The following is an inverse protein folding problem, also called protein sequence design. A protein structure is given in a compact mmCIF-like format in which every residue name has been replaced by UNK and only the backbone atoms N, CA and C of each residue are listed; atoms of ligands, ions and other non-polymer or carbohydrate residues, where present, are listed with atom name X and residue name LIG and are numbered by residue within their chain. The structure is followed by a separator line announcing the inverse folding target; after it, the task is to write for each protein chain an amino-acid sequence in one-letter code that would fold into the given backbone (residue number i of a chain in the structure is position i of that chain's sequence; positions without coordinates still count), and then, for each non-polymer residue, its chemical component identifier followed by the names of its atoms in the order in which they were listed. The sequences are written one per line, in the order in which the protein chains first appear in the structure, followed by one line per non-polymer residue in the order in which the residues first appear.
data_IF_146279019510
#
_entry.id   IF_146279019510
#
_cell.length_a   1.000
_cell.length_b   1.000
_cell.length_c   1.000
_cell.angle_alpha   90.00
_cell.angle_beta   90.00
_cell.angle_gamma   90.00
#
_symmetry.space_group_name_H-M   'P 1'
#
loop_
_entity.id
_entity.type
_entity.pdbx_description
1 polymer ?
#
# COMPACT_ATOMS: atom_id res chain seq x y z
N UNK A 1 -54.03 -48.61 -44.02
CA UNK A 1 -55.24 -47.85 -43.45
C UNK A 1 -54.72 -46.20 -44.04
N UNK A 2 -56.00 -45.69 -44.89
CA UNK A 2 -55.49 -44.29 -45.58
C UNK A 2 -56.45 -43.53 -44.63
N UNK A 3 -56.21 -42.25 -44.07
CA UNK A 3 -56.92 -41.05 -44.34
C UNK A 3 -56.07 -39.99 -44.65
N UNK A 4 -56.62 -39.46 -45.78
CA UNK A 4 -56.38 -38.08 -46.06
C UNK A 4 -57.51 -37.38 -46.13
N UNK A 5 -57.29 -35.99 -45.70
CA UNK A 5 -57.81 -35.13 -46.19
C UNK A 5 -57.32 -33.61 -45.69
N UNK A 6 -57.17 -32.58 -46.55
CA UNK A 6 -56.31 -31.22 -46.29
C UNK A 6 -57.67 -30.48 -46.63
N UNK A 7 -56.98 -29.22 -47.04
CA UNK A 7 -57.72 -27.71 -47.23
C UNK A 7 -58.69 -26.87 -45.63
N UNK A 8 -58.07 -25.11 -45.46
CA UNK A 8 -58.16 -24.68 -46.73
C UNK A 8 -57.02 -23.56 -46.04
N UNK A 9 -56.00 -22.83 -47.52
CA UNK A 9 -55.70 -21.44 -46.52
C UNK A 9 -56.72 -20.02 -46.97
N UNK A 10 -56.76 -19.18 -46.46
CA UNK A 10 -57.32 -17.97 -46.86
C UNK A 10 -56.23 -16.60 -46.80
N UNK A 11 -55.14 -16.12 -47.41
CA UNK A 11 -54.77 -14.83 -47.06
C UNK A 11 -55.83 -13.70 -47.45
N UNK A 12 -55.66 -12.85 -46.82
CA UNK A 12 -55.96 -10.85 -46.80
C UNK A 12 -54.77 -10.53 -45.97
N UNK A 13 -54.36 -9.53 -47.24
CA UNK A 13 -53.79 -8.09 -46.93
C UNK A 13 -52.96 -7.73 -45.76
N UNK A 14 -51.68 -6.94 -45.58
CA UNK A 14 -50.84 -5.68 -44.69
C UNK A 14 -51.54 -4.49 -44.33
N UNK A 15 -51.31 -4.10 -43.22
CA UNK A 15 -51.54 -2.86 -43.60
C UNK A 15 -50.52 -2.30 -42.36
N UNK A 16 -49.46 -1.35 -42.81
CA UNK A 16 -48.44 -0.57 -42.28
C UNK A 16 -48.71 0.21 -40.90
N UNK A 17 -48.16 -0.09 -39.80
CA UNK A 17 -48.56 0.95 -38.62
C UNK A 17 -47.48 0.86 -37.30
N UNK A 18 -46.17 1.09 -38.10
CA UNK A 18 -45.29 1.79 -36.89
C UNK A 18 -45.66 2.96 -36.06
N UNK A 19 -46.22 2.50 -35.11
CA UNK A 19 -46.52 3.16 -33.56
C UNK A 19 -44.96 2.52 -32.96
N UNK A 20 -44.09 3.34 -33.08
CA UNK A 20 -42.70 3.17 -32.12
C UNK A 20 -43.18 4.49 -31.10
N UNK A 21 -43.54 3.73 -29.49
CA UNK A 21 -43.03 4.48 -28.49
C UNK A 21 -42.27 3.87 -27.61
N UNK A 22 -40.93 4.57 -27.24
CA UNK A 22 -40.07 3.75 -26.61
C UNK A 22 -40.13 2.79 -25.42
N UNK A 23 -39.47 1.92 -24.94
CA UNK A 23 -39.08 1.45 -23.72
C UNK A 23 -37.79 1.26 -23.58
N UNK A 24 -37.20 2.36 -24.40
CA UNK A 24 -35.77 2.56 -24.10
C UNK A 24 -35.30 2.72 -22.34
N UNK A 25 -35.25 1.44 -21.42
CA UNK A 25 -34.63 1.19 -20.42
C UNK A 25 -33.38 0.95 -21.10
N UNK A 26 -32.74 2.32 -21.20
CA UNK A 26 -31.19 2.67 -21.07
C UNK A 26 -30.67 1.85 -20.33
N UNK A 27 -29.87 0.71 -20.19
CA UNK A 27 -29.01 0.46 -19.29
C UNK A 27 -27.77 1.46 -19.48
N UNK A 28 -27.57 2.28 -18.72
CA UNK A 28 -26.71 2.42 -18.24
C UNK A 28 -25.54 1.60 -18.22
N UNK A 29 -24.79 1.82 -19.34
CA UNK A 29 -23.20 0.81 -19.44
C UNK A 29 -22.78 1.39 -17.94
N UNK A 30 -21.81 0.49 -17.12
CA UNK A 30 -21.21 1.10 -15.88
C UNK A 30 -20.17 2.18 -16.90
N UNK A 31 -20.66 3.64 -16.14
CA UNK A 31 -19.32 4.68 -16.74
C UNK A 31 -17.63 3.94 -16.56
N UNK A 32 -17.07 3.83 -17.84
CA UNK A 32 -15.67 3.72 -17.55
C UNK A 32 -14.84 4.10 -16.78
N UNK A 33 -14.42 3.77 -15.38
CA UNK A 33 -13.64 4.24 -14.68
C UNK A 33 -12.30 5.14 -15.24
N UNK A 34 -12.42 6.35 -14.90
CA UNK A 34 -10.83 7.26 -15.76
C UNK A 34 -11.28 7.36 -17.33
N UNK A 35 -12.43 7.21 -17.68
CA UNK A 35 -12.48 7.75 -19.07
C UNK A 35 -11.57 8.39 -19.98
N UNK A 36 -11.24 8.30 -21.00
CA UNK A 36 -10.02 9.02 -21.81
C UNK A 36 -8.47 9.60 -21.13
N UNK A 37 -8.45 8.89 -19.61
CA UNK A 37 -7.01 9.03 -19.02
C UNK A 37 -6.39 8.60 -19.94
N UNK A 38 -4.97 8.71 -19.59
CA UNK A 38 -3.60 7.91 -19.86
C UNK A 38 -3.34 7.13 -18.45
N UNK A 39 -2.04 6.23 -18.66
CA UNK A 39 -1.83 5.69 -17.13
C UNK A 39 -1.42 6.59 -16.33
N UNK A 40 -0.24 7.32 -16.85
CA UNK A 40 0.11 8.48 -16.17
C UNK A 40 -0.96 9.85 -15.69
N UNK A 41 -1.75 10.27 -16.12
CA UNK A 41 -3.06 11.18 -15.59
C UNK A 41 -3.75 9.73 -14.04
N UNK A 42 -4.20 8.55 -14.74
CA UNK A 42 -4.21 7.97 -13.66
C UNK A 42 -3.27 7.76 -12.26
N UNK A 43 -2.65 7.63 -12.90
CA UNK A 43 -1.03 7.49 -11.22
C UNK A 43 -1.31 8.74 -10.58
N UNK A 44 -0.67 9.75 -11.14
CA UNK A 44 -1.01 11.48 -10.73
C UNK A 44 -2.27 11.34 -9.88
N UNK A 45 -3.42 11.24 -10.62
CA UNK A 45 -4.95 11.19 -9.71
C UNK A 45 -4.90 10.62 -8.58
N UNK A 46 -4.15 9.64 -8.50
CA UNK A 46 -4.32 8.34 -7.46
C UNK A 46 -3.16 8.55 -6.31
N UNK A 47 -2.17 9.66 -7.16
CA UNK A 47 -0.70 9.78 -5.39
C UNK A 47 -1.29 11.20 -5.27
N UNK A 48 -2.08 11.96 -5.71
CA UNK A 48 -2.80 13.58 -5.24
C UNK A 48 -4.33 13.15 -4.32
N UNK A 49 -4.71 12.16 -4.98
CA UNK A 49 -5.79 11.45 -3.80
C UNK A 49 -5.43 10.84 -2.06
N UNK A 50 -4.40 10.11 -2.38
CA UNK A 50 -3.55 9.07 -1.53
C UNK A 50 -2.93 10.20 -0.01
N UNK A 51 -2.38 11.31 -1.23
CA UNK A 51 -1.58 12.67 -0.27
C UNK A 51 -3.10 13.10 0.15
N UNK A 52 -3.88 13.76 -0.04
CA UNK A 52 -5.28 13.80 0.32
C UNK A 52 -5.76 13.55 1.54
N UNK A 53 -5.55 12.13 2.15
CA UNK A 53 -5.99 10.99 2.88
C UNK A 53 -5.57 11.72 4.33
N UNK A 54 -6.08 11.99 5.37
CA UNK A 54 -5.91 12.17 6.63
C UNK A 54 -4.70 11.07 6.79
N UNK A 55 -4.70 9.92 6.89
CA UNK A 55 -4.67 8.79 7.12
C UNK A 55 -4.45 7.78 6.40
N UNK A 56 -3.26 6.74 6.69
CA UNK A 56 -3.04 5.51 6.05
C UNK A 56 -2.83 4.18 6.83
N UNK A 57 -2.66 2.68 5.84
CA UNK A 57 -1.79 1.64 6.54
C UNK A 57 -1.08 1.67 5.18
N UNK A 58 0.03 1.03 5.26
CA UNK A 58 1.24 0.70 4.43
C UNK A 58 1.28 -0.60 4.99
N UNK A 59 1.30 -1.73 3.79
CA UNK A 59 1.83 -2.85 4.45
C UNK A 59 2.70 -3.61 3.16
N UNK A 60 4.27 -3.60 3.22
CA UNK A 60 5.15 -4.14 2.13
C UNK A 60 6.44 -5.05 2.61
N UNK A 61 6.59 -5.53 1.54
CA UNK A 61 8.11 -5.98 1.82
C UNK A 61 9.01 -5.64 0.51
N UNK A 62 9.92 -4.94 0.96
CA UNK A 62 11.25 -3.81 -0.13
C UNK A 62 12.07 -4.47 0.43
N UNK A 63 13.20 -4.68 -0.92
CA UNK A 63 14.52 -4.51 -0.77
C UNK A 63 15.49 -3.58 0.32
N UNK A 64 16.47 -3.25 0.72
CA UNK A 64 17.49 -2.82 1.13
C UNK A 64 18.92 -3.10 1.05
N UNK A 65 19.50 -2.73 0.53
CA UNK A 65 20.80 -2.80 -0.39
C UNK A 65 22.10 -3.28 1.29
N UNK A 66 22.00 -2.74 2.68
CA UNK A 66 22.45 -2.90 3.51
C UNK A 66 21.74 -4.16 4.31
N UNK A 67 20.39 -3.86 4.99
CA UNK A 67 19.84 -4.84 5.58
C UNK A 67 18.75 -5.85 5.17
N UNK A 68 18.83 -5.88 3.71
CA UNK A 68 18.74 -6.76 3.25
C UNK A 68 16.76 -6.70 3.08
N UNK A 69 15.71 -7.73 3.28
CA UNK A 69 14.16 -7.54 3.02
C UNK A 69 13.96 -7.50 4.11
N UNK A 70 13.10 -6.23 3.52
CA UNK A 70 12.72 -5.07 5.16
C UNK A 70 10.91 -5.65 4.65
N UNK A 71 10.34 -6.08 5.80
CA UNK A 71 9.33 -5.82 5.75
C UNK A 71 8.51 -4.63 6.88
N UNK A 72 7.37 -4.31 6.54
CA UNK A 72 6.63 -2.94 6.96
C UNK A 72 4.88 -3.36 7.45
N UNK A 73 4.91 -3.07 8.58
CA UNK A 73 2.99 -2.94 8.64
C UNK A 73 3.40 -1.91 9.71
N UNK A 74 2.61 -0.41 8.83
CA UNK A 74 2.61 0.42 8.92
C UNK A 74 1.39 1.96 9.24
N UNK A 75 1.16 2.03 10.43
CA UNK A 75 -0.29 2.93 10.31
C UNK A 75 0.29 4.14 10.52
N UNK A 76 0.23 5.63 9.76
CA UNK A 76 0.83 7.07 9.10
C UNK A 76 -0.55 7.83 9.12
N UNK A 77 -0.25 8.95 9.75
CA UNK A 77 -1.27 10.50 9.50
C UNK A 77 -0.24 11.27 8.86
N UNK A 78 -0.92 12.10 8.04
CA UNK A 78 -0.34 13.35 7.52
C UNK A 78 0.37 14.56 8.75
N UNK A 79 0.17 14.07 9.99
CA UNK A 79 0.83 14.97 11.15
C UNK A 79 2.13 14.41 11.19
N UNK A 80 2.88 13.68 10.89
CA UNK A 80 3.68 12.54 11.14
C UNK A 80 3.99 11.84 12.34
N UNK A 81 2.36 10.98 12.83
CA UNK A 81 1.93 10.23 13.67
C UNK A 81 2.41 9.15 12.95
N UNK A 82 2.83 7.85 13.59
CA UNK A 82 2.81 6.30 13.15
C UNK A 82 3.09 5.99 14.38
N UNK A 83 2.49 4.78 13.92
CA UNK A 83 2.36 3.24 14.96
C UNK A 83 2.89 2.26 13.73
N UNK A 84 3.68 0.71 14.54
CA UNK A 84 3.38 -0.33 13.16
C UNK A 84 4.51 -1.40 13.86
N UNK A 85 5.07 -2.03 12.93
CA UNK A 85 5.96 -2.81 13.09
C UNK A 85 7.06 -3.05 11.90
N UNK A 86 8.16 -3.05 12.27
CA UNK A 86 9.43 -3.66 10.93
C UNK A 86 10.01 -4.58 10.92
N UNK A 87 10.37 -5.45 10.29
CA UNK A 87 11.02 -6.38 10.45
C UNK A 87 11.93 -7.11 8.86
N UNK A 88 13.09 -7.72 9.75
CA UNK A 88 13.95 -8.27 8.54
C UNK A 88 13.44 -9.69 8.53
N UNK A 89 13.50 -10.21 7.33
CA UNK A 89 13.10 -11.68 7.14
C UNK A 89 13.73 -12.89 8.17
N UNK A 90 15.13 -12.27 8.13
CA UNK A 90 16.28 -13.45 8.92
C UNK A 90 16.49 -12.56 9.97
N UNK A 91 16.35 -11.26 10.60
CA UNK A 91 17.16 -10.71 11.84
C UNK A 91 15.71 -10.08 12.65
N UNK A 92 14.60 -10.36 12.62
CA UNK A 92 13.91 -10.40 13.80
C UNK A 92 12.96 -8.85 13.75
N UNK A 93 12.44 -8.62 14.18
CA UNK A 93 11.27 -7.38 14.16
C UNK A 93 11.72 -6.24 15.44
N UNK A 94 10.95 -5.40 15.36
CA UNK A 94 10.66 -4.21 16.18
C UNK A 94 9.41 -3.62 16.29
N UNK A 95 8.30 -2.98 16.99
CA UNK A 95 7.25 -2.53 17.01
C UNK A 95 7.63 -0.72 17.24
N UNK A 96 7.12 0.00 16.93
CA UNK A 96 7.78 1.84 17.22
C UNK A 96 5.75 2.32 16.84
N UNK A 97 6.13 3.45 18.01
CA UNK A 97 5.50 4.52 18.08
C UNK A 97 5.99 5.74 17.95
N UNK A 98 5.54 6.28 17.22
CA UNK A 98 5.69 8.46 16.82
C UNK A 98 4.64 9.31 17.03
N UNK A 99 3.92 9.52 18.36
CA UNK A 99 3.37 10.65 18.56
C UNK A 99 2.92 11.70 17.95
N UNK A 100 4.19 12.11 17.55
CA UNK A 100 4.39 13.64 16.63
C UNK A 100 4.98 14.67 17.73
N UNK A 101 5.59 14.39 18.65
CA UNK A 101 5.71 14.97 20.08
C UNK A 101 7.80 15.39 20.04
N UNK A 102 7.90 13.96 18.51
CA UNK A 102 9.68 14.67 18.90
C UNK A 102 9.97 13.74 19.72
N UNK A 103 9.67 12.16 20.34
CA UNK A 103 9.78 11.29 20.71
C UNK A 103 9.39 9.27 19.98
N UNK A 104 10.77 8.84 19.69
CA UNK A 104 9.87 7.65 18.98
C UNK A 104 10.18 6.60 20.06
N UNK A 105 9.42 6.01 19.93
CA UNK A 105 9.24 4.87 21.07
C UNK A 105 9.41 3.06 20.40
N UNK A 106 10.20 2.41 20.76
CA UNK A 106 10.49 1.29 20.17
C UNK A 106 10.29 0.30 21.05
N UNK A 107 10.03 -0.88 20.52
CA UNK A 107 10.37 -2.21 21.54
C UNK A 107 10.80 -3.24 20.17
N UNK A 108 11.73 -3.97 20.27
CA UNK A 108 12.81 -4.75 19.58
C UNK A 108 12.68 -6.44 20.68
N UNK A 109 12.77 -7.07 19.43
CA UNK A 109 12.47 -8.66 19.81
C UNK A 109 14.31 -8.95 20.09
N UNK A 110 14.63 -10.01 20.59
CA UNK A 110 15.69 -10.53 21.00
C UNK A 110 16.72 -10.91 19.98
N UNK A 111 15.84 -11.31 18.82
CA UNK A 111 16.45 -11.83 17.65
C UNK A 111 17.59 -10.86 16.44
N UNK A 112 16.32 -9.40 16.79
CA UNK A 112 16.85 -8.34 16.32
C UNK A 112 17.75 -7.18 16.83
N UNK A 113 17.79 -7.15 18.18
CA UNK A 113 18.76 -6.86 19.13
C UNK A 113 20.12 -7.71 18.75
N UNK A 114 20.59 -8.93 18.58
CA UNK A 114 21.34 -10.18 18.15
C UNK A 114 22.12 -9.98 16.61
N UNK A 115 20.70 -9.49 16.11
CA UNK A 115 21.24 -9.38 14.88
C UNK A 115 21.94 -7.63 14.82
N UNK A 116 21.29 -7.42 15.13
CA UNK A 116 22.17 -5.04 14.88
C UNK A 116 23.24 -5.58 15.80
N UNK A 117 23.51 -6.40 17.04
CA UNK A 117 25.00 -6.77 17.19
C UNK A 117 25.94 -7.51 17.04
N UNK A 118 25.65 -7.69 15.46
CA UNK A 118 26.67 -8.52 15.06
C UNK A 118 27.86 -7.75 15.06
N UNK A 119 28.77 -8.59 15.36
CA UNK A 119 30.65 -7.85 15.50
C UNK A 119 30.65 -7.00 16.94
N UNK A 120 29.94 -7.06 17.51
CA UNK A 120 30.08 -6.33 18.93
C UNK A 120 30.69 -7.80 20.08
N UNK A 121 31.29 -7.25 21.00
CA UNK A 121 31.32 -8.19 22.43
C UNK A 121 30.10 -9.65 22.67
N UNK A 122 30.16 -10.30 22.38
CA UNK A 122 29.37 -11.25 23.25
C UNK A 122 28.42 -10.78 24.72
N UNK A 123 29.25 -10.13 25.61
CA UNK A 123 28.91 -9.66 26.96
C UNK A 123 28.04 -8.39 26.87
N UNK A 124 28.43 -8.05 25.90
CA UNK A 124 27.73 -6.53 25.17
C UNK A 124 26.69 -6.38 24.71
N UNK A 125 26.50 -7.60 23.37
CA UNK A 125 25.66 -8.25 22.92
C UNK A 125 24.16 -8.68 24.24
N UNK A 126 24.93 -9.30 24.80
CA UNK A 126 24.09 -10.13 26.09
C UNK A 126 23.58 -8.67 26.85
N UNK A 127 24.30 -8.09 27.56
CA UNK A 127 23.93 -6.35 28.30
C UNK A 127 22.50 -5.87 27.30
N UNK A 128 22.57 -5.62 26.66
CA UNK A 128 21.73 -4.89 25.23
C UNK A 128 20.40 -5.78 25.31
N UNK A 129 20.69 -7.20 24.84
CA UNK A 129 19.37 -7.98 25.12
C UNK A 129 18.50 -8.00 26.84
N UNK A 130 20.03 -8.13 27.34
CA UNK A 130 19.02 -7.87 28.78
C UNK A 130 18.29 -6.84 29.48
N UNK A 131 18.79 -5.81 28.61
CA UNK A 131 18.19 -4.49 28.96
C UNK A 131 16.69 -4.48 28.04
N UNK A 132 17.19 -4.33 26.92
CA UNK A 132 16.09 -3.93 25.46
C UNK A 132 15.49 -4.97 24.92
N UNK A 133 15.29 -6.36 25.22
CA UNK A 133 14.54 -7.12 24.58
C UNK A 133 13.09 -7.22 25.33
N UNK A 134 11.80 -6.88 24.23
CA UNK A 134 10.51 -7.18 24.89
C UNK A 134 10.37 -5.64 26.29
N UNK A 135 11.02 -4.95 25.89
CA UNK A 135 10.68 -3.75 26.57
C UNK A 135 10.66 -1.68 26.03
N UNK A 136 9.80 -1.55 26.11
CA UNK A 136 9.56 -0.13 25.26
C UNK A 136 10.90 0.69 25.47
N UNK A 137 11.53 1.26 24.56
CA UNK A 137 12.51 2.17 25.03
C UNK A 137 12.03 3.17 24.23
N UNK A 138 12.73 4.64 24.87
CA UNK A 138 12.39 6.35 23.83
C UNK A 138 13.68 6.49 23.33
N UNK A 139 13.66 7.51 22.56
CA UNK A 139 15.16 8.58 22.38
C UNK A 139 13.80 9.70 21.64
N UNK A 140 14.93 10.56 21.31
CA UNK A 140 14.48 11.82 20.76
C UNK A 140 14.40 11.52 18.88
N UNK A 141 13.54 11.78 18.40
CA UNK A 141 13.22 11.91 16.90
C UNK A 141 15.24 12.55 16.28
N UNK A 142 15.37 13.40 16.74
CA UNK A 142 16.89 14.08 16.52
C UNK A 142 18.00 13.10 16.36
N UNK A 143 17.86 11.92 17.20
CA UNK A 143 18.80 10.70 17.61
C UNK A 143 19.37 9.96 15.83
N UNK A 144 20.16 9.75 15.12
CA UNK A 144 20.74 9.57 14.38
C UNK A 144 20.03 8.07 13.66
N UNK A 145 18.81 7.05 14.53
CA UNK A 145 18.53 6.08 13.46
C UNK A 145 17.16 6.50 14.28
N UNK A 146 16.98 7.50 14.98
CA UNK A 146 15.36 8.08 14.94
C UNK A 146 14.90 9.20 13.91
N UNK A 147 16.06 9.32 13.17
CA UNK A 147 15.58 10.46 11.99
C UNK A 147 15.45 9.48 10.92
N UNK A 148 15.86 8.23 10.82
CA UNK A 148 15.28 7.69 9.58
C UNK A 148 13.82 6.80 9.84
N UNK A 149 13.97 6.69 10.74
CA UNK A 149 12.34 6.15 11.19
C UNK A 149 11.15 7.11 11.16
N UNK A 150 11.49 8.40 11.34
CA UNK A 150 10.46 9.46 12.07
C UNK A 150 10.86 9.84 10.16
N UNK A 151 11.34 9.35 9.01
CA UNK A 151 11.11 9.88 7.65
C UNK A 151 10.23 8.94 6.96
N UNK A 152 10.55 7.55 7.74
CA UNK A 152 9.57 6.39 7.17
C UNK A 152 8.27 6.76 7.93
N UNK A 153 7.87 7.67 8.54
CA UNK A 153 6.71 7.80 9.05
C UNK A 153 5.54 9.39 8.45
N UNK A 154 6.97 9.96 7.29
CA UNK A 154 6.75 10.75 6.73
C UNK A 154 6.12 10.47 5.35
N UNK A 155 4.37 10.61 4.91
CA UNK A 155 3.58 10.23 4.51
C UNK A 155 3.75 10.80 2.86
N UNK A 156 4.50 11.96 2.84
CA UNK A 156 4.43 13.28 1.63
C UNK A 156 5.97 12.76 1.27
N UNK A 157 6.90 12.40 2.23
CA UNK A 157 8.60 12.00 1.39
C UNK A 157 8.18 10.52 0.85
N UNK A 158 7.36 9.81 1.37
CA UNK A 158 7.48 8.48 0.78
C UNK A 158 6.80 8.40 -0.68
N UNK A 159 5.92 9.43 -0.10
CA UNK A 159 5.05 8.84 -2.14
C UNK A 159 5.58 9.96 -3.14
N UNK A 160 6.19 11.13 -2.48
CA UNK A 160 7.50 11.70 -3.27
C UNK A 160 8.05 10.79 -3.82
N UNK A 161 8.86 9.98 -3.90
CA UNK A 161 9.22 8.79 -4.78
C UNK A 161 8.61 8.17 -5.64
N UNK A 162 7.12 8.20 -5.83
CA UNK A 162 6.36 7.93 -6.91
C UNK A 162 6.08 8.93 -7.68
N UNK A 163 6.54 10.35 -7.46
CA UNK A 163 6.45 11.55 -8.12
C UNK A 163 7.23 11.81 -9.28
N UNK A 164 7.60 11.09 -9.84
CA UNK A 164 8.70 10.70 -10.95
C UNK A 164 8.72 10.27 -12.12
N UNK A 165 9.79 10.00 -12.47
CA UNK A 165 9.97 8.89 -13.82
C UNK A 165 8.87 7.48 -13.93
N UNK A 166 8.67 7.34 -13.18
CA UNK A 166 7.84 6.18 -12.50
C UNK A 166 6.36 6.42 -13.41
N UNK A 167 6.16 7.82 -13.55
CA UNK A 167 4.50 8.03 -13.84
C UNK A 167 5.01 8.49 -15.54
N UNK A 168 5.83 8.67 -15.84
CA UNK A 168 6.14 9.53 -17.14
C UNK A 168 6.35 8.13 -18.10
N UNK A 169 6.53 7.17 -17.91
CA UNK A 169 6.00 6.07 -19.03
C UNK A 169 5.15 4.83 -18.45
N UNK A 170 3.99 5.50 -17.66
CA UNK A 170 2.67 4.44 -17.05
C UNK A 170 1.57 4.43 -18.42
N UNK A 171 1.50 2.93 -18.40
CA UNK A 171 0.54 2.44 -19.33
C UNK A 171 -0.22 1.90 -18.78
N UNK A 172 -1.67 2.53 -19.05
CA UNK A 172 -3.33 1.83 -18.65
C UNK A 172 -3.49 1.08 -19.19
N UNK A 173 -3.58 -0.41 -17.86
CA UNK A 173 -4.02 -1.76 -18.15
C UNK A 173 -5.68 -2.19 -18.30
N UNK A 174 -5.76 -2.85 -18.07
CA UNK A 174 -7.38 -3.49 -17.77
C UNK A 174 -8.03 -3.06 -16.62
N UNK A 175 -9.53 -3.03 -16.55
CA UNK A 175 -9.69 -2.83 -14.92
C UNK A 175 -9.91 -4.64 -14.66
N UNK A 176 -10.11 -4.31 -12.88
CA UNK A 176 -9.40 -5.74 -12.54
C UNK A 176 -10.40 -5.42 -11.22
N UNK A 177 -10.11 -6.41 -10.56
CA UNK A 177 -10.33 -6.46 -8.72
C UNK A 177 -8.83 -7.14 -7.89
N UNK A 178 -8.58 -6.52 -7.29
CA UNK A 178 -7.62 -6.37 -6.64
C UNK A 178 -7.65 -6.68 -4.84
N UNK A 179 -7.82 -8.01 -4.63
CA UNK A 179 -8.56 -8.07 -3.15
C UNK A 179 -9.97 -8.02 -2.85
N UNK A 180 -10.83 -8.33 -3.67
CA UNK A 180 -12.75 -7.70 -3.55
C UNK A 180 -12.60 -6.35 -4.10
N UNK A 181 -11.42 -4.90 -3.89
CA UNK A 181 -11.29 -4.29 -4.45
C UNK A 181 -11.69 -3.81 -6.09
N UNK A 182 -12.41 -3.50 -6.56
CA UNK A 182 -12.67 -2.48 -7.81
C UNK A 182 -11.37 -1.85 -8.30
N UNK A 183 -10.42 -2.12 -9.14
CA UNK A 183 -9.39 -1.94 -9.69
C UNK A 183 -8.62 -1.53 -10.97
N UNK A 184 -8.08 -0.77 -11.23
CA UNK A 184 -7.57 -0.59 -12.47
C UNK A 184 -5.45 -1.18 -12.52
N UNK A 185 -5.37 -1.64 -13.48
CA UNK A 185 -3.98 -2.21 -13.60
C UNK A 185 -3.49 -0.79 -14.15
N UNK A 186 -2.25 -0.52 -13.65
CA UNK A 186 -1.17 0.61 -14.53
C UNK A 186 0.05 -0.23 -14.93
N UNK A 187 0.21 -0.55 -15.92
CA UNK A 187 2.10 -1.19 -16.11
C UNK A 187 2.83 0.37 -16.21
N UNK A 188 3.97 0.91 -15.44
CA UNK A 188 4.74 2.12 -15.29
C UNK A 188 6.61 0.96 -15.53
N UNK A 189 7.13 1.99 -16.00
CA UNK A 189 8.28 1.47 -15.95
C UNK A 189 9.87 3.23 -15.91
N UNK A 190 10.41 2.73 -15.58
CA UNK A 190 11.48 3.76 -16.14
C UNK A 190 12.70 3.02 -16.25
N UNK A 191 14.05 3.71 -16.38
CA UNK A 191 15.21 2.78 -17.21
C UNK A 191 15.46 1.64 -16.36
N UNK A 192 15.08 1.21 -15.40
CA UNK A 192 15.93 0.18 -14.65
C UNK A 192 14.79 -0.61 -13.70
N UNK A 193 13.79 -0.79 -13.61
CA UNK A 193 12.32 -1.06 -12.60
C UNK A 193 11.33 -1.71 -13.91
N UNK A 194 10.77 -2.37 -13.48
CA UNK A 194 9.11 -2.20 -13.90
C UNK A 194 8.20 -2.57 -12.40
N UNK A 195 6.63 -1.75 -12.54
CA UNK A 195 6.42 -1.47 -11.81
C UNK A 195 4.67 -1.77 -12.01
N UNK A 196 4.01 -2.62 -11.59
CA UNK A 196 2.63 -2.45 -11.36
C UNK A 196 1.88 -1.59 -10.35
N UNK A 197 1.03 -1.14 -10.66
CA UNK A 197 0.48 0.05 -10.12
C UNK A 197 -1.41 -0.15 -10.08
N UNK A 198 -1.93 -0.39 -9.17
CA UNK A 198 -3.25 -0.51 -9.03
C UNK A 198 -4.12 0.70 -7.85
N UNK A 199 -4.91 1.09 -8.91
CA UNK A 199 -5.55 2.60 -8.64
C UNK A 199 -7.24 1.83 -8.70
N UNK A 200 -7.71 2.18 -7.00
CA UNK A 200 -9.10 2.72 -7.09
C UNK A 200 -9.78 2.92 -7.97
N UNK A 201 -11.12 1.90 -8.60
CA UNK A 201 -12.14 2.09 -9.84
C UNK A 201 -13.39 3.11 -9.36
N UNK A 202 -13.41 2.89 -7.54
CA UNK A 202 -14.64 3.38 -6.93
C UNK A 202 -14.04 4.46 -6.12
N UNK A 203 -15.17 4.92 -5.87
CA UNK A 203 -14.82 6.29 -4.50
C UNK A 203 -13.51 7.01 -4.94
N UNK A 204 -12.88 7.51 -3.74
CA UNK A 204 -11.86 8.49 -4.19
C UNK A 204 -10.41 7.39 -5.00
N UNK A 205 -9.37 7.64 -5.88
CA UNK A 205 -9.14 6.74 -6.75
C UNK A 205 -7.87 6.59 -5.59
N UNK A 206 -7.94 5.99 -4.64
CA UNK A 206 -6.79 5.65 -4.03
C UNK A 206 -5.65 4.79 -4.73
N UNK A 207 -4.33 4.58 -4.15
CA UNK A 207 -3.70 3.98 -4.77
C UNK A 207 -4.29 2.41 -3.82
N UNK A 208 -3.90 1.13 -4.60
CA UNK A 208 -4.39 0.32 -3.43
C UNK A 208 -2.76 -0.61 -3.38
N UNK A 209 -1.86 -0.49 -4.24
CA UNK A 209 -0.84 -1.94 -4.32
C UNK A 209 -0.10 -1.11 -5.36
N UNK A 210 1.50 -1.17 -5.24
CA UNK A 210 2.80 -1.01 -6.21
C UNK A 210 3.12 -2.52 -6.33
N UNK A 211 3.66 -2.93 -7.21
CA UNK A 211 4.70 -4.36 -6.74
C UNK A 211 5.38 -3.58 -8.58
N UNK A 212 6.99 -3.59 -7.59
CA UNK A 212 8.48 -3.56 -8.58
C UNK A 212 8.38 -5.45 -8.69
N UNK A 213 7.81 -5.17 -10.43
CA UNK A 213 7.98 -6.90 -10.66
C UNK A 213 9.36 -7.20 -11.32
N UNK A 214 10.45 -6.65 -11.44
CA UNK A 214 11.72 -6.68 -11.76
C UNK A 214 12.92 -7.13 -11.02
N UNK A 215 12.47 -6.06 -9.61
CA UNK A 215 13.49 -6.25 -8.28
C UNK A 215 14.22 -7.32 -8.31
N UNK A 216 15.26 -7.43 -7.65
CA UNK A 216 16.05 -8.37 -7.27
C UNK A 216 15.47 -9.13 -6.40
N UNK A 217 16.12 -10.80 -6.61
CA UNK A 217 14.99 -11.64 -5.55
C UNK A 217 15.85 -11.57 -4.19
N UNK A 218 16.08 -10.88 -3.31
CA UNK A 218 16.68 -11.21 -2.40
C UNK A 218 15.89 -11.93 -1.45
N UNK A 219 14.61 -11.84 -1.32
CA UNK A 219 13.27 -12.42 -1.04
C UNK A 219 12.29 -12.97 -1.64
N UNK A 220 11.48 -13.82 -1.27
CA UNK A 220 10.13 -14.58 -1.77
C UNK A 220 9.14 -13.45 -2.55
N UNK A 221 9.30 -13.42 -4.07
CA UNK A 221 8.78 -12.68 -4.77
C UNK A 221 9.00 -11.77 -5.20
N UNK A 222 8.10 -10.42 -5.96
CA UNK A 222 8.61 -9.36 -6.23
C UNK A 222 7.99 -8.25 -5.03
N UNK A 223 8.75 -7.14 -4.81
CA UNK A 223 9.00 -6.32 -4.02
C UNK A 223 7.59 -5.46 -4.14
N UNK A 224 6.79 -4.91 -2.76
CA UNK A 224 5.56 -4.46 -2.98
C UNK A 224 5.06 -3.74 -1.96
N UNK A 225 4.41 -2.98 -1.97
CA UNK A 225 3.83 -1.84 -0.89
C UNK A 225 2.21 -2.11 -1.27
N UNK A 226 1.48 -2.30 -0.32
CA UNK A 226 -0.09 -2.45 -0.39
C UNK A 226 -0.85 -1.29 0.56
N UNK A 227 -1.79 -0.63 -0.03
CA UNK A 227 -1.91 0.73 0.38
C UNK A 227 -3.33 0.51 0.93
N UNK A 228 -3.94 0.89 2.57
CA UNK A 228 -5.33 0.27 3.25
C UNK A 228 -5.60 1.11 4.16
N UNK A 229 -6.84 1.31 4.67
CA UNK A 229 -7.25 1.50 5.94
C UNK A 229 -7.09 3.02 5.97
N UNK A 230 -7.94 3.81 4.62
CA UNK A 230 -7.29 4.94 4.57
C UNK A 230 -8.93 6.18 5.45
N UNK A 231 -8.17 6.78 5.67
CA UNK A 231 -9.05 7.88 6.88
C UNK A 231 -9.01 7.10 8.27
N UNK A 232 -8.35 6.23 8.65
CA UNK A 232 -8.77 5.39 9.66
C UNK A 232 -7.73 6.41 11.22
N UNK A 233 -8.38 6.50 12.52
CA UNK A 233 -7.41 6.84 13.69
C UNK A 233 -6.13 6.66 13.71
N UNK A 234 -4.83 6.98 13.75
CA UNK A 234 -3.51 6.49 13.58
C UNK A 234 -3.56 5.98 15.51
N UNK A 235 -3.06 4.46 16.35
CA UNK A 235 -3.05 4.17 17.48
C UNK A 235 -1.64 4.83 17.78
N UNK A 236 -1.61 6.08 17.91
CA UNK A 236 0.08 6.76 18.53
C UNK A 236 0.00 6.96 20.58
N UNK A 237 -0.55 6.04 21.14
CA UNK A 237 -1.02 6.33 22.28
C UNK A 237 0.54 5.82 22.88
N UNK A 238 1.68 6.95 23.90
CA UNK A 238 2.63 6.12 24.26
C UNK A 238 2.47 4.96 25.17
N UNK A 239 3.39 3.88 25.50
CA UNK A 239 3.49 2.73 25.76
C UNK A 239 3.66 2.99 27.40
N UNK A 240 2.26 2.46 27.96
CA UNK A 240 2.22 2.75 29.26
C UNK A 240 3.27 1.36 30.42
N UNK A 241 3.77 2.07 31.48
CA UNK A 241 4.71 1.56 32.36
C UNK A 241 5.61 2.07 32.40
N UNK A 242 7.09 1.15 32.45
CA UNK A 242 8.56 1.49 32.83
C UNK A 242 9.27 1.72 30.62
N UNK A 243 9.25 2.49 30.74
CA UNK A 243 10.32 2.99 29.42
C UNK A 243 11.20 3.33 29.52
N UNK A 244 12.41 2.60 28.85
CA UNK A 244 13.97 2.90 28.93
C UNK A 244 13.89 3.92 28.21
N UNK A 245 14.77 5.30 28.64
CA UNK A 245 15.26 6.69 28.51
C UNK A 245 16.88 6.19 27.26
N UNK A 246 16.84 5.91 26.68
CA UNK A 246 17.84 6.11 25.63
C UNK A 246 19.25 7.01 25.69
N UNK A 247 18.74 8.02 25.83
CA UNK A 247 19.28 9.47 25.31
C UNK A 247 19.75 9.35 27.10
N UNK A 248 19.67 8.99 28.07
CA UNK A 248 19.90 8.86 29.18
C UNK A 248 21.18 7.60 29.53
N UNK A 249 21.65 6.99 28.84
CA UNK A 249 22.40 5.60 28.63
C UNK A 249 23.89 6.21 27.87
N UNK A 250 23.35 6.80 26.58
CA UNK A 250 24.62 7.40 25.60
C UNK A 250 25.21 8.92 26.49
N UNK A 251 25.93 8.92 27.74
CA UNK A 251 26.69 10.64 27.84
C UNK A 251 27.20 11.02 27.16
#
# INVERSE_FOLDING_TARGET
MRRTAAVAAALVAATVGLTACGSESGKDKPKEPFAGMSGTEIVDKAVEATKGATSLRLVGDIDDDETGRMKMDLALDTSGKCAGTMATADEGSFDLIVPGNGTVYMKYDEKFLRAQSKGEPADQTAAAVEMLADRWSKTKASGADAKDIAGMCDLDDLLAEFEGEINSNARRGATTELDGTPAIRIDAHDAEEKYTIYVATEGKPYLLKIIDAEAKKTGPGPEHITFSKYDKPVKTTPPAGKVIDLDKLGG
#
